data_IF_520418258791
#
_entry.id   IF_520418258791
#
_cell.length_a   1.000
_cell.length_b   1.000
_cell.length_c   1.000
_cell.angle_alpha   90.00
_cell.angle_beta   90.00
_cell.angle_gamma   90.00
#
_symmetry.space_group_name_H-M   'P 1'
#
loop_
_entity.id
_entity.type
_entity.pdbx_description
1 polymer ?
#
# COMPACT_ATOMS: atom_id res chain seq x y z
N UNK A 1 -27.19 -2.01 6.62
CA UNK A 1 -26.67 -1.32 7.23
C UNK A 1 -27.45 -0.07 7.20
N UNK A 2 -26.89 1.05 8.05
CA UNK A 2 -27.35 2.39 8.10
C UNK A 2 -26.38 2.87 7.42
N UNK A 3 -26.77 3.52 6.58
CA UNK A 3 -25.54 4.84 5.66
C UNK A 3 -25.39 6.21 6.41
N UNK A 4 -26.70 6.35 7.26
CA UNK A 4 -26.46 7.83 7.91
C UNK A 4 -25.40 7.59 8.77
N UNK A 5 -25.54 6.56 9.62
CA UNK A 5 -24.14 6.43 10.90
C UNK A 5 -23.07 6.34 10.41
N UNK A 6 -23.16 5.60 9.08
CA UNK A 6 -21.50 5.05 8.79
C UNK A 6 -20.94 6.74 7.97
N UNK A 7 -21.59 7.71 7.14
CA UNK A 7 -21.29 8.93 7.12
C UNK A 7 -21.02 9.75 7.98
N UNK A 8 -21.77 9.50 9.29
CA UNK A 8 -21.17 10.52 10.30
C UNK A 8 -20.15 9.98 10.95
N UNK A 9 -20.12 8.74 11.18
CA UNK A 9 -18.69 7.96 11.85
C UNK A 9 -17.65 8.48 10.43
N UNK A 10 -17.19 8.44 9.44
CA UNK A 10 -16.28 9.06 8.35
C UNK A 10 -16.52 10.63 8.64
N UNK A 11 -17.53 11.65 9.28
CA UNK A 11 -17.33 13.19 9.44
C UNK A 11 -16.79 13.35 10.81
N UNK A 12 -16.84 12.11 11.74
CA UNK A 12 -16.36 12.33 12.96
C UNK A 12 -14.87 11.30 13.02
N UNK A 13 -14.42 11.34 12.29
CA UNK A 13 -12.91 10.47 12.64
C UNK A 13 -12.82 9.38 12.87
N UNK A 14 -14.22 8.55 13.06
CA UNK A 14 -14.53 7.26 13.75
C UNK A 14 -14.41 6.00 13.02
N UNK A 15 -14.70 6.12 11.30
CA UNK A 15 -14.50 5.32 10.56
C UNK A 15 -12.52 4.83 10.10
N UNK A 16 -12.41 3.93 10.24
CA UNK A 16 -11.16 3.44 9.66
C UNK A 16 -11.21 2.71 8.25
N UNK A 17 -10.42 2.25 7.31
CA UNK A 17 -10.14 1.99 6.44
C UNK A 17 -8.97 1.07 6.06
N UNK A 18 -9.14 -0.69 5.94
CA UNK A 18 -8.20 -1.28 5.77
C UNK A 18 -8.41 -1.95 4.76
N UNK A 19 -6.75 -2.12 3.88
CA UNK A 19 -6.41 -2.58 2.97
C UNK A 19 -6.11 -3.67 2.94
N UNK A 20 -6.16 -4.47 2.08
CA UNK A 20 -5.89 -6.28 1.99
C UNK A 20 -4.88 -6.34 1.02
N UNK A 21 -4.09 -6.94 0.37
CA UNK A 21 -3.51 -7.19 -0.68
C UNK A 21 -4.05 -7.87 -1.94
N UNK A 22 -5.20 -8.68 -1.79
CA UNK A 22 -6.31 -9.64 -2.68
C UNK A 22 -6.61 -8.15 -3.28
N UNK A 23 -6.95 -6.53 -2.76
CA UNK A 23 -7.61 -5.44 -3.80
C UNK A 23 -6.76 -5.40 -4.73
N UNK A 24 -5.64 -5.38 -5.16
CA UNK A 24 -5.12 -5.65 -6.86
C UNK A 24 -5.03 -6.67 -7.57
N UNK A 25 -5.51 -7.14 -8.48
CA UNK A 25 -5.47 -7.56 -9.43
C UNK A 25 -4.66 -7.74 -10.77
N UNK A 26 -4.08 -8.51 -11.09
CA UNK A 26 -2.82 -8.50 -12.41
C UNK A 26 -3.53 -9.95 -12.83
N UNK A 27 -3.49 -9.09 -14.10
CA UNK A 27 -4.57 -10.27 -15.15
C UNK A 27 -5.26 -11.36 -14.56
N UNK A 28 -6.44 -11.08 -13.85
CA UNK A 28 -6.93 -11.64 -13.06
C UNK A 28 -6.71 -12.23 -11.80
N UNK A 29 -5.61 -12.38 -11.80
CA UNK A 29 -5.15 -12.94 -10.21
C UNK A 29 -4.69 -12.08 -9.43
N UNK A 30 -4.51 -12.56 -8.32
CA UNK A 30 -4.51 -11.25 -6.91
C UNK A 30 -2.82 -10.83 -7.20
N UNK A 31 -2.28 -10.35 -6.39
CA UNK A 31 -0.97 -9.73 -6.30
C UNK A 31 -0.52 -10.75 -5.51
N UNK A 32 -0.94 -11.26 -4.57
CA UNK A 32 0.20 -12.54 -3.87
C UNK A 32 0.28 -13.44 -4.85
N UNK A 33 -0.88 -14.18 -5.75
CA UNK A 33 -0.70 -15.00 -6.50
C UNK A 33 0.60 -14.98 -7.66
N UNK A 34 0.52 -13.49 -8.34
CA UNK A 34 1.22 -13.30 -9.29
C UNK A 34 2.78 -13.25 -8.09
N UNK A 35 2.88 -12.31 -7.47
CA UNK A 35 4.24 -12.34 -6.51
C UNK A 35 4.99 -13.89 -6.45
N UNK A 36 4.29 -14.70 -6.12
CA UNK A 36 4.59 -16.05 -5.96
C UNK A 36 5.06 -16.98 -6.77
N UNK A 37 4.24 -17.03 -8.20
CA UNK A 37 4.66 -17.38 -9.32
C UNK A 37 5.69 -16.65 -9.92
N UNK A 38 5.99 -15.63 -10.30
CA UNK A 38 7.53 -15.13 -10.46
C UNK A 38 8.53 -15.56 -9.18
N UNK A 39 8.23 -15.10 -8.07
CA UNK A 39 9.44 -15.56 -7.24
C UNK A 39 9.95 -17.03 -7.76
N UNK A 40 9.09 -18.04 -7.60
CA UNK A 40 9.44 -19.42 -7.80
C UNK A 40 9.81 -19.59 -9.59
N UNK A 41 9.21 -18.86 -10.37
CA UNK A 41 9.94 -19.09 -11.51
C UNK A 41 11.52 -18.50 -11.72
N UNK A 42 11.60 -17.33 -10.81
CA UNK A 42 13.11 -16.61 -10.83
C UNK A 42 13.87 -17.79 -9.92
N UNK A 43 13.32 -18.47 -8.88
CA UNK A 43 14.25 -19.15 -8.01
C UNK A 43 13.34 -20.28 -7.29
N UNK A 44 13.70 -21.58 -8.26
CA UNK A 44 12.66 -22.86 -7.95
C UNK A 44 13.60 -23.45 -6.23
N UNK A 45 14.61 -23.33 -6.26
CA UNK A 45 15.49 -23.55 -5.38
C UNK A 45 15.64 -23.08 -3.96
N UNK A 46 15.14 -21.60 -3.95
CA UNK A 46 15.29 -20.83 -2.42
C UNK A 46 13.70 -21.30 -1.54
N UNK A 47 12.88 -21.28 -2.49
CA UNK A 47 11.47 -21.43 -1.67
C UNK A 47 11.30 -23.21 -1.88
N UNK A 48 11.19 -23.58 -0.45
CA UNK A 48 10.73 -24.77 -0.17
C UNK A 48 9.39 -25.47 -0.63
N UNK A 49 8.34 -24.02 0.31
CA UNK A 49 7.00 -23.99 0.04
C UNK A 49 6.56 -22.58 -0.06
N UNK A 50 5.34 -22.62 -0.67
CA UNK A 50 4.30 -21.86 -0.20
C UNK A 50 2.80 -22.01 -0.21
N UNK A 51 2.14 -21.34 1.20
CA UNK A 51 1.31 -21.87 1.56
C UNK A 51 0.13 -21.35 1.16
N UNK A 52 -0.52 -21.79 0.07
CA UNK A 52 -1.49 -20.79 -0.49
C UNK A 52 -2.46 -20.67 0.00
N UNK A 53 -2.78 -21.21 0.97
CA UNK A 53 -3.81 -20.56 1.95
C UNK A 53 -3.82 -19.62 2.53
N UNK A 54 -2.31 -19.29 3.76
CA UNK A 54 -2.05 -18.44 4.12
C UNK A 54 -0.92 -17.17 3.09
N UNK A 55 -0.85 -16.77 2.35
CA UNK A 55 -0.07 -16.45 1.06
C UNK A 55 1.75 -16.08 1.54
N UNK A 56 2.01 -17.20 2.73
CA UNK A 56 3.50 -17.02 3.30
C UNK A 56 4.06 -18.37 2.67
N UNK A 57 5.79 -17.63 2.46
CA UNK A 57 6.64 -18.53 1.99
C UNK A 57 7.28 -19.69 3.24
N UNK A 58 7.80 -20.29 2.67
CA UNK A 58 8.78 -21.46 3.70
C UNK A 58 9.73 -20.87 2.66
N UNK A 59 10.82 -20.61 3.18
CA UNK A 59 12.03 -20.31 2.58
C UNK A 59 13.48 -21.36 2.88
N UNK A 60 14.56 -21.74 2.25
CA UNK A 60 15.39 -22.90 2.67
C UNK A 60 16.59 -22.41 3.67
N UNK A 61 16.83 -21.33 3.97
CA UNK A 61 17.55 -20.14 5.05
C UNK A 61 17.27 -18.97 4.65
N UNK A 62 18.11 -18.32 5.45
CA UNK A 62 18.08 -16.93 5.91
C UNK A 62 18.31 -16.64 4.44
N UNK A 63 19.71 -16.78 3.84
CA UNK A 63 19.93 -16.33 2.33
C UNK A 63 18.82 -16.09 1.22
N UNK A 64 18.51 -17.38 1.17
CA UNK A 64 17.22 -17.47 0.66
C UNK A 64 16.43 -16.41 0.88
N UNK A 65 15.68 -16.06 1.62
CA UNK A 65 14.83 -15.02 2.15
C UNK A 65 15.72 -13.80 2.25
N UNK A 66 16.80 -13.24 2.32
CA UNK A 66 17.31 -11.89 1.67
C UNK A 66 17.24 -12.16 0.20
N UNK A 67 17.31 -13.39 -0.45
CA UNK A 67 17.16 -13.46 -2.00
C UNK A 67 15.84 -12.67 -2.35
N UNK A 68 14.83 -13.44 -2.16
CA UNK A 68 13.58 -13.29 -2.32
C UNK A 68 12.70 -11.63 -1.68
N UNK A 69 13.40 -11.11 -0.82
CA UNK A 69 12.95 -9.82 -0.19
C UNK A 69 13.45 -8.79 -1.20
N UNK A 70 14.87 -8.57 -2.06
CA UNK A 70 15.55 -8.16 -2.92
C UNK A 70 14.43 -8.05 -4.30
N UNK A 71 14.37 -9.22 -4.57
CA UNK A 71 13.35 -9.49 -6.15
C UNK A 71 11.80 -9.41 -5.85
N UNK A 72 11.16 -9.66 -4.88
CA UNK A 72 9.69 -8.93 -4.18
C UNK A 72 9.77 -7.70 -4.42
N UNK A 73 10.89 -6.48 -4.12
CA UNK A 73 11.45 -5.32 -4.48
C UNK A 73 11.21 -4.71 -5.31
N UNK A 74 11.80 -5.51 -6.70
CA UNK A 74 12.10 -5.14 -7.74
C UNK A 74 10.58 -5.83 -8.36
N UNK A 75 10.12 -6.77 -8.47
CA UNK A 75 8.22 -6.69 -8.76
C UNK A 75 7.60 -5.69 -8.48
N UNK A 76 7.58 -5.55 -7.34
CA UNK A 76 6.74 -4.54 -6.73
C UNK A 76 6.95 -2.84 -7.77
N UNK A 77 8.35 -2.54 -7.72
CA UNK A 77 8.88 -1.68 -8.91
C UNK A 77 7.90 -1.87 -10.21
N UNK A 78 7.93 -2.77 -10.84
CA UNK A 78 7.24 -2.99 -12.13
C UNK A 78 5.77 -3.04 -11.83
N UNK A 79 4.68 -3.20 -11.24
CA UNK A 79 3.91 -3.50 -11.43
C UNK A 79 3.00 -1.84 -11.14
N UNK A 80 1.88 -2.31 -12.16
CA UNK A 80 1.53 -1.08 -12.18
C UNK A 80 0.32 -0.87 -11.32
N UNK A 81 0.18 0.37 -10.62
CA UNK A 81 -1.30 0.60 -9.72
C UNK A 81 -2.63 0.63 -10.31
N UNK A 82 -3.38 0.36 -9.57
CA UNK A 82 -5.35 0.69 -10.13
C UNK A 82 -5.23 2.14 -9.93
N UNK A 83 -4.61 2.98 -10.74
CA UNK A 83 -5.12 4.31 -10.74
C UNK A 83 -6.65 4.94 -10.45
N UNK A 84 -7.52 4.19 -11.26
CA UNK A 84 -8.78 4.41 -11.17
C UNK A 84 -9.35 3.77 -9.12
N UNK A 85 -8.96 2.90 -8.72
CA UNK A 85 -9.04 2.83 -7.22
C UNK A 85 -8.51 3.54 -6.43
N UNK A 86 -7.37 3.34 -6.34
CA UNK A 86 -6.82 4.52 -5.77
C UNK A 86 -6.89 6.13 -5.66
N UNK A 87 -7.26 6.88 -6.88
CA UNK A 87 -8.06 7.90 -6.65
C UNK A 87 -8.93 7.77 -6.05
N UNK A 88 -10.03 7.10 -6.63
CA UNK A 88 -11.05 6.73 -5.78
C UNK A 88 -11.26 6.65 -4.08
N UNK A 89 -9.89 5.66 -3.61
CA UNK A 89 -10.02 6.18 -1.89
C UNK A 89 -9.42 6.90 -1.91
N UNK A 90 -8.55 7.66 -2.25
CA UNK A 90 -8.08 9.20 -2.09
C UNK A 90 -8.89 10.14 -1.72
N UNK A 91 -9.80 10.33 -2.48
CA UNK A 91 -10.97 10.68 -2.51
C UNK A 91 -12.29 10.27 -1.20
N UNK A 92 -12.51 9.63 -0.88
CA UNK A 92 -13.29 9.01 0.41
C UNK A 92 -12.22 9.71 1.53
N UNK A 93 -13.29 9.94 2.66
CA UNK A 93 -12.91 11.10 3.82
C UNK A 93 -12.01 9.92 4.89
N UNK A 94 -11.67 8.90 4.54
CA UNK A 94 -10.67 8.27 5.32
C UNK A 94 -9.60 8.94 6.43
N UNK A 95 -9.75 9.15 7.82
CA UNK A 95 -8.34 9.98 8.27
C UNK A 95 -7.33 8.89 8.72
N UNK A 96 -7.44 7.55 8.47
CA UNK A 96 -6.64 6.62 9.18
C UNK A 96 -6.80 5.21 7.80
N UNK A 97 -5.76 4.91 7.48
CA UNK A 97 -5.90 3.98 6.71
C UNK A 97 -4.85 3.40 6.76
N UNK A 98 -4.71 1.55 6.98
CA UNK A 98 -4.17 0.87 7.49
C UNK A 98 -4.08 -0.63 6.55
N UNK A 99 -2.94 -0.24 5.56
CA UNK A 99 -2.56 -1.26 4.44
C UNK A 99 -1.56 -2.62 4.61
N UNK A 100 -2.27 -3.57 4.38
CA UNK A 100 -1.06 -4.80 4.77
C UNK A 100 -0.42 -5.28 3.57
N UNK A 101 -0.46 -4.43 2.41
CA UNK A 101 0.30 -3.92 1.28
C UNK A 101 1.56 -3.51 1.32
N UNK A 102 2.76 -3.42 1.32
CA UNK A 102 4.03 -3.10 1.60
C UNK A 102 4.24 -2.05 0.73
N UNK A 103 3.45 -1.60 -0.17
CA UNK A 103 3.87 -0.97 -1.20
C UNK A 103 3.81 0.55 -1.04
N UNK A 104 3.56 1.40 -1.89
CA UNK A 104 4.27 3.18 -1.75
C UNK A 104 2.56 3.64 -2.77
N UNK A 105 1.80 3.14 -3.57
CA UNK A 105 1.11 3.30 -4.86
C UNK A 105 0.36 4.07 -4.05
N UNK A 106 -0.48 3.82 -3.02
CA UNK A 106 -1.48 5.33 -2.49
C UNK A 106 -0.95 6.45 -1.63
N UNK A 107 0.21 6.11 -0.92
CA UNK A 107 0.76 7.26 -1.20
C UNK A 107 1.17 7.89 -2.06
N UNK A 108 1.97 7.56 -3.50
CA UNK A 108 2.09 8.44 -4.27
C UNK A 108 0.86 8.62 -4.91
N UNK A 109 -0.31 8.06 -5.31
CA UNK A 109 -1.61 8.85 -5.57
C UNK A 109 -1.96 9.81 -4.36
N UNK A 110 -2.11 9.98 -3.14
CA UNK A 110 -2.50 10.86 -2.42
C UNK A 110 -1.44 12.26 -3.16
N UNK A 111 -0.92 12.27 -2.79
CA UNK A 111 0.52 13.37 -3.29
C UNK A 111 -0.11 13.64 -4.53
N UNK A 112 -0.04 13.11 -5.80
CA UNK A 112 -0.39 13.29 -7.48
C UNK A 112 -1.48 13.70 -7.08
N UNK A 113 -2.77 13.63 -6.14
CA UNK A 113 -3.87 14.48 -6.11
C UNK A 113 -3.60 15.41 -4.71
N UNK A 114 -2.65 15.66 -4.50
CA UNK A 114 -2.53 17.16 -3.78
C UNK A 114 -3.13 16.92 -2.69
N UNK A 115 -2.88 15.72 -2.09
CA UNK A 115 -2.86 15.47 -0.55
C UNK A 115 -1.46 15.38 0.31
N UNK A 116 -1.59 15.69 1.20
CA UNK A 116 -0.82 15.53 2.38
C UNK A 116 -0.64 14.50 3.45
N UNK A 117 -1.20 13.00 2.93
CA UNK A 117 -0.83 12.38 3.69
C UNK A 117 0.15 12.54 4.53
N UNK A 118 0.60 11.70 5.97
CA UNK A 118 1.55 10.94 6.71
C UNK A 118 1.38 9.28 6.29
N UNK A 119 2.73 9.03 6.42
CA UNK A 119 2.84 7.53 5.90
C UNK A 119 4.13 6.61 6.94
N UNK A 120 3.63 5.54 7.78
CA UNK A 120 4.74 5.48 8.56
C UNK A 120 4.23 3.79 8.39
N UNK A 121 5.26 2.89 8.31
CA UNK A 121 5.11 1.43 8.50
C UNK A 121 5.52 0.65 9.79
N UNK A 122 5.01 -0.30 9.95
CA UNK A 122 5.25 -1.64 11.00
C UNK A 122 7.09 -2.28 10.77
N UNK A 123 7.70 -2.12 11.67
CA UNK A 123 8.84 -2.46 11.60
C UNK A 123 9.32 -3.14 13.24
N UNK A 124 9.46 -4.21 13.53
CA UNK A 124 9.57 -4.85 14.68
C UNK A 124 10.54 -4.41 15.19
N UNK A 125 11.70 -4.02 15.19
CA UNK A 125 12.87 -3.75 15.69
C UNK A 125 13.14 -2.53 16.20
N UNK A 126 12.01 -1.54 16.02
CA UNK A 126 12.04 -0.09 16.24
C UNK A 126 10.92 0.25 17.37
N UNK A 127 11.38 1.34 18.59
CA UNK A 127 10.71 1.91 18.74
C UNK A 127 9.44 2.37 18.42
N UNK A 128 8.13 2.51 18.88
CA UNK A 128 7.42 3.21 18.12
C UNK A 128 7.08 4.33 18.08
N UNK A 129 7.93 5.46 17.21
CA UNK A 129 8.03 6.38 17.26
C UNK A 129 6.41 7.25 17.24
N UNK A 130 6.62 8.22 17.78
CA UNK A 130 5.82 9.16 18.08
C UNK A 130 4.66 9.45 16.54
N UNK A 131 3.98 8.81 16.53
CA UNK A 131 2.99 8.79 14.97
C UNK A 131 2.33 10.42 15.10
N UNK A 132 2.55 11.11 13.82
CA UNK A 132 1.08 12.03 13.92
C UNK A 132 0.44 11.71 14.48
N UNK A 133 -0.88 12.45 14.48
CA UNK A 133 -2.25 12.27 15.11
C UNK A 133 -2.98 12.31 13.70
N UNK A 134 -3.62 11.73 12.86
CA UNK A 134 -4.52 11.65 11.86
C UNK A 134 -5.15 12.77 11.80
N UNK A 135 -5.58 13.89 11.04
CA UNK A 135 -6.35 14.72 10.97
C UNK A 135 -7.27 14.70 9.60
N UNK A 136 -8.48 14.96 9.33
CA UNK A 136 -8.97 15.77 7.82
C UNK A 136 -8.39 15.81 6.71
N UNK A 137 -7.51 16.58 7.07
CA UNK A 137 -6.75 17.86 6.04
C UNK A 137 -5.24 16.54 6.00
N UNK A 138 -5.19 15.72 6.84
CA UNK A 138 -3.93 15.01 6.71
C UNK A 138 -3.90 13.66 7.13
N UNK A 139 -4.43 13.06 6.45
CA UNK A 139 -4.67 11.35 6.90
C UNK A 139 -3.50 10.85 6.75
N UNK A 140 -3.41 9.76 7.93
CA UNK A 140 -2.60 8.72 7.89
C UNK A 140 -2.50 7.15 7.35
N UNK A 141 -1.72 7.28 6.79
CA UNK A 141 -1.09 5.76 5.88
C UNK A 141 -0.18 5.08 6.62
N UNK A 142 -0.99 3.60 7.23
CA UNK A 142 0.07 2.97 7.77
C UNK A 142 -0.28 1.66 7.08
N UNK A 143 1.63 0.89 6.84
CA UNK A 143 1.68 -0.19 6.27
C UNK A 143 1.94 -1.37 7.50
N UNK A 144 1.05 -2.31 7.72
CA UNK A 144 1.35 -3.02 8.67
C UNK A 144 2.26 -4.02 8.22
N UNK A 145 2.58 -4.79 6.86
CA UNK A 145 3.51 -5.79 6.75
C UNK A 145 4.63 -5.19 6.21
N UNK A 146 5.12 -3.79 6.79
CA UNK A 146 6.21 -3.41 6.29
C UNK A 146 6.14 -2.36 4.77
N UNK A 147 7.47 -2.27 4.27
CA UNK A 147 7.89 -1.01 3.27
C UNK A 147 8.14 -1.78 2.15
N UNK A 148 8.28 -1.98 1.21
CA UNK A 148 9.02 -2.58 -0.02
C UNK A 148 10.61 -1.93 -0.11
N UNK A 149 10.71 -0.34 0.11
CA UNK A 149 11.74 0.25 0.62
C UNK A 149 13.12 -0.25 1.59
N UNK A 150 12.43 -1.26 2.15
CA UNK A 150 12.91 -1.65 3.78
C UNK A 150 12.87 -3.47 3.94
N UNK A 151 13.68 -3.86 3.22
CA UNK A 151 13.93 -5.40 3.34
C UNK A 151 13.43 -6.04 4.68
N UNK A 152 13.95 -5.37 5.42
CA UNK A 152 14.11 -5.95 7.27
C UNK A 152 12.77 -5.74 7.97
N UNK A 153 11.96 -4.99 7.08
CA UNK A 153 10.95 -4.70 7.46
C UNK A 153 9.82 -5.71 6.95
N UNK A 154 9.83 -6.73 5.65
CA UNK A 154 8.64 -7.14 5.46
C UNK A 154 8.29 -8.53 6.09
N UNK A 155 6.98 -8.38 6.05
CA UNK A 155 6.29 -10.26 6.13
C UNK A 155 6.22 -11.04 5.01
N UNK A 156 7.17 -12.05 5.33
CA UNK A 156 7.01 -13.05 4.07
C UNK A 156 7.02 -14.48 4.52
N UNK A 157 7.18 -14.18 5.63
CA UNK A 157 7.15 -15.93 6.01
C UNK A 157 6.68 -16.46 7.34
N UNK A 158 6.18 -17.42 7.84
CA UNK A 158 5.44 -17.84 9.26
C UNK A 158 6.04 -16.61 10.84
N UNK A 159 7.55 -16.91 10.99
CA UNK A 159 7.94 -16.00 11.33
C UNK A 159 7.65 -14.73 11.74
N UNK A 160 7.99 -14.49 10.18
CA UNK A 160 7.81 -12.78 10.21
C UNK A 160 6.61 -12.65 10.70
N UNK A 161 5.21 -12.82 10.55
CA UNK A 161 3.73 -12.84 10.51
C UNK A 161 3.73 -13.25 12.47
N UNK A 162 4.07 -14.41 12.83
CA UNK A 162 4.44 -14.46 14.21
C UNK A 162 5.15 -13.58 14.66
N UNK A 163 6.54 -12.96 14.66
CA UNK A 163 6.78 -11.71 15.59
C UNK A 163 5.61 -10.00 15.06
N UNK A 164 5.34 -10.05 13.74
CA UNK A 164 4.30 -8.97 14.16
C UNK A 164 3.36 -9.25 14.76
N UNK A 165 2.84 -10.37 15.00
CA UNK A 165 1.50 -10.89 15.57
C UNK A 165 1.62 -10.60 17.72
N UNK A 166 3.18 -11.50 17.74
CA UNK A 166 3.82 -10.74 19.23
C UNK A 166 3.97 -9.59 19.17
N UNK A 167 4.52 -8.74 18.65
CA UNK A 167 4.93 -7.29 18.85
C UNK A 167 3.45 -6.85 19.43
N UNK A 168 2.39 -6.90 18.16
CA UNK A 168 1.68 -6.28 18.16
C UNK A 168 0.31 -6.77 19.15
N UNK A 169 -0.20 -7.82 19.74
CA UNK A 169 -0.26 -7.61 21.11
C UNK A 169 0.42 -8.10 22.73
N UNK A 170 1.57 -7.80 22.25
CA UNK A 170 2.53 -7.46 23.59
C UNK A 170 2.86 -5.88 24.12
N UNK A 171 3.03 -5.35 23.05
CA UNK A 171 3.28 -3.91 23.13
C UNK A 171 2.25 -3.29 22.60
N UNK A 172 1.49 -3.98 21.81
CA UNK A 172 0.08 -3.24 21.45
C UNK A 172 0.97 -2.07 19.72
N UNK A 173 -0.02 -1.90 19.21
CA UNK A 173 0.14 -0.90 18.28
C UNK A 173 0.93 0.51 18.72
N UNK A 174 1.57 0.85 17.67
CA UNK A 174 2.05 2.55 17.94
C UNK A 174 0.94 3.02 19.14
N UNK A 175 0.88 3.78 20.20
CA UNK A 175 0.02 4.26 21.02
C UNK A 175 -0.70 5.15 20.43
N UNK A 176 -0.70 6.07 19.62
CA UNK A 176 -1.43 7.29 18.81
C UNK A 176 -2.19 6.36 17.88
N UNK A 177 -2.01 5.04 17.38
CA UNK A 177 -2.34 4.38 15.88
C UNK A 177 -3.55 3.37 17.05
N UNK A 178 -3.04 3.05 18.21
CA UNK A 178 -3.87 1.85 19.61
C UNK A 178 -5.05 3.16 19.60
N UNK A 179 -4.95 4.50 20.08
CA UNK A 179 -5.97 5.13 20.42
C UNK A 179 -7.22 5.63 19.79
N UNK A 180 -6.13 5.75 18.34
CA UNK A 180 -7.41 5.78 16.94
C UNK A 180 -8.27 4.73 16.94
N UNK A 181 -8.09 3.54 16.95
CA UNK A 181 -8.66 1.93 16.81
C UNK A 181 -9.07 1.74 18.37
N UNK A 182 -8.95 2.11 19.08
CA UNK A 182 -10.20 2.34 20.47
C UNK A 182 -11.02 3.39 20.17
N UNK A 183 -11.14 4.14 19.26
CA UNK A 183 -12.18 5.56 19.49
C UNK A 183 -13.08 5.11 18.30
N UNK A 184 -12.10 3.95 17.51
CA UNK A 184 -13.76 4.10 16.05
C UNK A 184 -14.95 3.33 16.59
N UNK A 185 -15.74 3.61 15.51
CA UNK A 185 -17.38 3.07 15.76
C UNK A 185 -17.31 1.90 14.45
N UNK A 186 -16.53 2.12 13.48
CA UNK A 186 -16.49 1.58 12.16
C UNK A 186 -15.20 0.72 11.63
N UNK A 187 -14.94 -0.09 10.89
CA UNK A 187 -14.12 -0.56 10.00
C UNK A 187 -14.76 -1.47 9.17
N UNK A 188 -13.77 -0.42 7.98
CA UNK A 188 -14.19 -0.82 6.71
C UNK A 188 -13.29 -2.07 5.82
N UNK A 189 -13.17 -3.15 5.58
CA UNK A 189 -12.07 -4.40 5.01
C UNK A 189 -12.04 -4.12 3.76
N UNK A 190 -11.27 -4.22 2.69
CA UNK A 190 -11.70 -3.78 1.21
C UNK A 190 -9.79 -4.87 0.54
N UNK A 191 -10.55 -6.09 -0.02
CA UNK A 191 -8.84 -6.78 -0.36
C UNK A 191 -8.72 -8.03 0.57
N UNK A 192 -9.43 -8.21 1.27
CA UNK A 192 -9.17 -9.29 2.16
C UNK A 192 -9.18 -10.86 2.14
N UNK A 193 -8.39 -11.57 2.34
CA UNK A 193 -8.53 -12.97 2.11
C UNK A 193 -9.27 -13.38 3.96
N UNK A 194 -10.37 -13.44 4.40
CA UNK A 194 -10.68 -13.75 5.31
C UNK A 194 -10.32 -15.36 5.95
N UNK A 195 -9.85 -15.89 5.06
CA UNK A 195 -9.63 -17.83 5.39
C UNK A 195 -7.90 -17.41 5.84
N UNK A 196 -7.52 -16.69 5.81
CA UNK A 196 -6.07 -16.51 6.14
C UNK A 196 -5.97 -16.43 7.52
N UNK A 197 -5.43 -17.32 8.40
CA UNK A 197 -5.19 -17.16 10.14
C UNK A 197 -4.87 -15.97 10.51
N UNK A 198 -4.13 -14.92 9.77
CA UNK A 198 -3.06 -14.13 10.48
C UNK A 198 -4.41 -12.67 9.82
N UNK A 199 -5.71 -12.74 9.42
CA UNK A 199 -6.65 -11.92 9.17
C UNK A 199 -7.72 -12.04 10.59
N UNK A 200 -7.76 -13.60 10.53
CA UNK A 200 -8.87 -13.84 11.68
C UNK A 200 -8.00 -13.18 12.83
N UNK A 201 -6.86 -13.29 13.47
CA UNK A 201 -6.09 -12.65 13.82
C UNK A 201 -6.21 -11.53 14.06
N UNK A 202 -6.19 -10.77 13.04
CA UNK A 202 -6.18 -8.93 13.75
C UNK A 202 -7.97 -8.93 13.57
N UNK A 203 -8.62 -9.90 13.02
CA UNK A 203 -10.05 -9.31 13.45
C UNK A 203 -10.59 -9.18 14.66
N UNK A 204 -9.54 -10.32 16.15
CA UNK A 204 -9.58 -10.71 17.04
C UNK A 204 -9.23 -9.54 17.72
N UNK A 205 -7.89 -8.84 17.48
CA UNK A 205 -7.22 -7.67 17.79
C UNK A 205 -8.06 -6.96 17.86
N UNK A 206 -8.81 -6.44 16.57
CA UNK A 206 -9.72 -5.11 16.38
C UNK A 206 -11.09 -5.89 17.15
N UNK A 207 -11.54 -6.82 17.55
CA UNK A 207 -12.85 -7.05 18.10
C UNK A 207 -12.78 -7.26 19.51
N UNK A 208 -11.74 -6.67 20.26
CA UNK A 208 -11.51 -6.59 21.60
C UNK A 208 -12.94 -5.41 22.64
N UNK A 209 -13.32 -4.38 21.89
CA UNK A 209 -14.68 -3.81 22.34
C UNK A 209 -15.47 -4.18 21.92
N UNK A 210 -16.76 -4.22 22.13
CA UNK A 210 -18.21 -4.28 21.67
C UNK A 210 -18.38 -3.52 21.08
N UNK A 211 -19.55 -3.65 20.25
CA UNK A 211 -20.39 -2.02 19.27
C UNK A 211 -19.41 -1.55 18.02
N UNK A 212 -18.11 -2.33 17.81
CA UNK A 212 -17.33 -2.08 16.59
C UNK A 212 -18.27 -2.47 15.67
N UNK A 213 -18.83 -1.45 14.48
CA UNK A 213 -19.04 -1.79 12.90
C UNK A 213 -18.15 -2.06 12.39
N UNK A 214 -18.00 -3.14 11.61
CA UNK A 214 -17.44 -4.15 10.50
C UNK A 214 -18.15 -3.96 9.73
N UNK A 215 -17.49 -4.23 8.35
CA UNK A 215 -18.01 -3.65 6.65
C UNK A 215 -16.92 -4.85 5.67
N UNK A 216 -17.18 -5.75 4.85
CA UNK A 216 -16.56 -5.83 4.33
C UNK A 216 -17.22 -5.99 2.87
N UNK A 217 -16.72 -6.29 1.41
CA UNK A 217 -17.54 -6.17 0.21
C UNK A 217 -17.99 -7.86 0.42
N UNK A 218 -19.24 -8.25 -0.47
CA UNK A 218 -19.96 -9.66 -0.23
C UNK A 218 -19.20 -10.82 -1.38
N UNK A 219 -18.12 -9.72 -2.41
CA UNK A 219 -17.93 -10.84 -2.66
C UNK A 219 -16.30 -11.54 -2.07
N UNK A 220 -15.86 -11.12 -1.16
CA UNK A 220 -14.90 -11.17 0.08
C UNK A 220 -15.18 -12.18 0.98
N UNK A 221 -16.69 -12.62 1.18
CA UNK A 221 -17.14 -13.60 1.91
C UNK A 221 -16.19 -15.04 1.66
N UNK A 222 -16.48 -15.58 2.47
CA UNK A 222 -15.55 -16.89 2.70
C UNK A 222 -16.38 -18.20 2.17
N UNK A 223 -16.21 -18.99 1.06
CA UNK A 223 -17.01 -20.02 0.91
C UNK A 223 -16.92 -21.27 1.51
N UNK A 224 -16.43 -21.45 2.27
CA UNK A 224 -16.51 -22.53 3.64
C UNK A 224 -17.38 -21.66 4.63
N UNK A 225 -18.66 -22.63 4.76
CA UNK A 225 -19.89 -22.48 5.30
C UNK A 225 -19.39 -22.10 7.39
N UNK A 226 -18.43 -22.85 7.78
CA UNK A 226 -17.85 -22.90 8.92
C UNK A 226 -17.07 -21.39 9.08
N UNK A 227 -16.01 -21.30 8.55
CA UNK A 227 -15.35 -19.83 8.04
C UNK A 227 -16.36 -18.51 8.00
N UNK A 228 -17.44 -18.62 6.90
CA UNK A 228 -18.29 -17.72 7.04
C UNK A 228 -19.35 -17.42 8.22
N UNK A 229 -19.37 -18.51 8.71
CA UNK A 229 -20.55 -18.37 10.42
C UNK A 229 -19.77 -18.24 11.61
N UNK A 230 -18.12 -17.96 11.25
CA UNK A 230 -17.34 -17.56 12.51
C UNK A 230 -17.32 -16.33 12.45
N UNK A 231 -17.33 -15.61 11.02
CA UNK A 231 -16.75 -14.24 10.66
C UNK A 231 -18.13 -13.34 11.12
N UNK A 232 -19.39 -13.81 10.75
CA UNK A 232 -20.54 -13.23 10.33
C UNK A 232 -20.93 -13.05 12.14
N UNK A 233 -20.41 -14.32 12.40
CA UNK A 233 -21.23 -14.46 14.41
C UNK A 233 -20.54 -13.93 15.36
N UNK A 234 -19.15 -14.70 14.83
CA UNK A 234 -17.92 -14.34 15.86
C UNK A 234 -17.32 -12.70 16.48
N UNK A 235 -17.34 -12.52 15.04
CA UNK A 235 -16.62 -10.67 14.92
C UNK A 235 -17.14 -10.06 13.96
N UNK A 236 -18.65 -10.26 13.89
CA UNK A 236 -19.74 -9.66 13.49
C UNK A 236 -19.59 -8.46 12.14
N UNK A 237 -18.14 -9.13 11.23
CA UNK A 237 -18.33 -8.91 9.91
C UNK A 237 -19.67 -8.87 9.23
N UNK A 238 -20.09 -7.45 8.63
CA UNK A 238 -20.90 -8.04 8.21
C UNK A 238 -20.18 -7.56 6.36
N UNK A 239 -20.89 -8.60 5.46
CA UNK A 239 -20.51 -8.82 4.00
C UNK A 239 -21.27 -7.80 3.11
N UNK A 240 -21.31 -6.91 2.67
CA UNK A 240 -22.71 -5.98 2.25
C UNK A 240 -22.37 -5.98 0.83
N UNK A 241 -23.14 -6.22 0.03
CA UNK A 241 -23.36 -5.70 -1.76
C UNK A 241 -23.48 -3.73 -1.76
N UNK A 242 -23.15 -3.79 -2.96
CA UNK A 242 -23.90 -1.91 -3.39
C UNK A 242 -25.08 -2.06 -3.27
N UNK A 243 -25.93 -0.86 -3.79
CA UNK A 243 -27.25 -0.82 -3.37
C UNK A 243 -27.95 -0.85 -5.09
N UNK A 244 -26.42 -1.16 -5.81
CA UNK A 244 -27.39 -1.63 -7.17
C UNK A 244 -27.13 -2.98 -7.60
N UNK A 245 -27.43 -3.29 -8.76
CA UNK A 245 -27.02 -4.77 -9.27
C UNK A 245 -25.53 -4.87 -9.35
N UNK A 246 -25.13 -3.67 -9.93
CA UNK A 246 -23.60 -4.17 -10.66
C UNK A 246 -22.72 -2.89 -9.65
N UNK A 247 -22.77 -2.52 -8.67
CA UNK A 247 -22.29 -2.24 -7.33
C UNK A 247 -21.62 -2.41 -6.58
N UNK A 248 -20.72 -2.34 -6.18
CA UNK A 248 -19.72 -2.81 -4.74
C UNK A 248 -20.27 -1.69 -3.70
N UNK A 249 -20.01 -2.41 -2.57
CA UNK A 249 -19.88 -1.84 -1.43
C UNK A 249 -18.93 -0.38 -1.58
N UNK A 250 -17.98 -0.14 -1.98
CA UNK A 250 -17.12 0.56 -2.31
C UNK A 250 -17.19 1.55 -2.71
N UNK A 251 -18.44 1.09 -4.20
CA UNK A 251 -18.56 2.06 -4.95
C UNK A 251 -20.08 2.83 -4.43
N UNK A 252 -21.36 2.29 -3.45
CA UNK A 252 -22.27 3.08 -3.10
C UNK A 252 -21.39 3.64 -2.16
N UNK A 253 -20.73 3.13 -1.41
CA UNK A 253 -20.02 4.61 -0.59
C UNK A 253 -19.07 5.69 -0.88
N UNK A 254 -18.91 5.61 -2.42
CA UNK A 254 -18.30 7.00 -2.88
C UNK A 254 -19.72 7.59 -3.23
N UNK A 255 -20.33 7.04 -4.49
CA UNK A 255 -21.78 7.70 -4.39
C UNK A 255 -22.14 8.10 -3.11
N UNK A 256 -22.89 7.85 -1.99
CA UNK A 256 -22.82 8.60 -1.14
C UNK A 256 -22.14 9.97 -0.36
N UNK A 257 -21.03 9.24 -0.24
CA UNK A 257 -20.14 10.71 -0.03
C UNK A 257 -19.91 11.78 -1.14
N UNK A 258 -19.93 11.80 -2.80
CA UNK A 258 -20.45 12.44 -3.05
C UNK A 258 -21.82 13.27 -3.62
N UNK A 259 -23.06 12.56 -3.01
CA UNK A 259 -24.35 13.14 -2.87
C UNK A 259 -23.92 13.91 -1.49
N UNK A 260 -23.24 13.91 -0.66
CA UNK A 260 -22.96 14.43 0.52
C UNK A 260 -22.33 15.29 0.61
N UNK A 261 -21.34 15.44 -0.30
CA UNK A 261 -20.16 16.52 -0.60
C UNK A 261 -19.01 16.44 0.29
N UNK A 262 -19.20 15.23 0.20
CA UNK A 262 -17.91 14.60 1.81
C UNK A 262 -16.71 14.12 0.91
N UNK A 263 -16.61 14.07 -0.24
CA UNK A 263 -15.37 13.66 -0.77
C UNK A 263 -14.16 14.50 -1.36
N UNK A 264 -13.22 14.39 -0.84
CA UNK A 264 -11.70 15.60 -0.70
C UNK A 264 -11.86 16.17 -2.43
N UNK A 265 -11.79 17.13 -2.32
CA UNK A 265 -11.18 17.73 -3.01
C UNK A 265 -9.56 17.16 -3.92
N UNK A 266 -9.99 16.64 -5.14
CA UNK A 266 -8.69 15.88 -5.44
C UNK A 266 -7.98 17.39 -6.45
N UNK A 267 -6.87 17.79 -6.73
CA UNK A 267 -6.20 18.81 -7.20
C UNK A 267 -5.23 17.85 -8.08
N UNK A 268 -5.06 17.93 -9.12
CA UNK A 268 -4.52 17.21 -10.37
C UNK A 268 -3.15 18.50 -9.62
N UNK A 269 -2.23 18.01 -9.03
CA UNK A 269 -1.22 18.71 -8.93
C UNK A 269 -0.07 18.65 -10.52
N UNK A 270 0.15 17.54 -10.48
CA UNK A 270 0.34 17.21 -11.50
C UNK A 270 -0.11 16.89 -13.35
N UNK A 271 0.15 17.33 -14.24
CA UNK A 271 -0.34 16.89 -15.69
C UNK A 271 -0.09 15.70 -15.53
N UNK A 272 -0.59 15.21 -16.68
CA UNK A 272 -0.58 13.67 -16.59
C UNK A 272 0.68 13.08 -17.31
N UNK A 273 1.48 13.74 -18.64
CA UNK A 273 2.85 13.94 -18.48
C UNK A 273 4.05 13.90 -17.57
N UNK A 274 3.41 14.92 -16.69
CA UNK A 274 4.60 14.57 -15.51
C UNK A 274 4.25 13.31 -14.35
N UNK A 275 3.01 13.12 -14.07
CA UNK A 275 2.60 11.34 -13.79
C UNK A 275 3.42 10.36 -14.39
N UNK A 276 3.04 10.35 -15.89
CA UNK A 276 3.98 9.27 -16.68
C UNK A 276 5.67 9.49 -16.48
N UNK A 277 6.18 10.56 -16.35
CA UNK A 277 7.47 10.47 -16.03
C UNK A 277 8.08 10.20 -14.63
N UNK A 278 7.45 10.49 -13.54
CA UNK A 278 7.50 10.15 -12.56
C UNK A 278 7.42 8.32 -12.13
N UNK A 279 6.48 7.97 -13.23
CA UNK A 279 6.40 6.39 -12.69
C UNK A 279 7.76 5.83 -13.81
N UNK A 280 7.97 6.35 -15.33
CA UNK A 280 9.51 5.99 -15.76
C UNK A 280 10.58 5.89 -14.84
N UNK A 281 10.69 7.28 -14.09
CA UNK A 281 11.64 7.20 -12.81
C UNK A 281 11.47 6.09 -11.91
N UNK A 282 10.62 5.91 -11.22
CA UNK A 282 10.05 5.13 -10.44
C UNK A 282 10.02 3.81 -10.81
N UNK A 283 9.95 3.32 -11.66
CA UNK A 283 9.80 1.96 -12.66
C UNK A 283 11.54 1.92 -13.06
N UNK A 284 12.22 2.32 -12.47
CA UNK A 284 13.88 2.08 -13.05
C UNK A 284 14.00 2.67 -14.98
N UNK A 285 12.72 3.05 -15.74
CA UNK A 285 13.40 3.57 -16.88
C UNK A 285 13.62 4.88 -16.86
N UNK A 286 15.12 5.36 -15.83
CA UNK A 286 15.31 6.21 -15.97
C UNK A 286 16.16 7.10 -16.91
N UNK A 287 16.63 6.84 -18.19
CA UNK A 287 16.76 7.12 -19.54
C UNK A 287 15.78 7.63 -19.93
N UNK A 288 14.79 7.11 -20.81
CA UNK A 288 13.62 7.23 -20.68
C UNK A 288 12.83 8.83 -20.60
N UNK A 289 12.71 8.99 -18.93
CA UNK A 289 12.50 9.44 -18.01
C UNK A 289 12.92 10.84 -18.26
N UNK A 290 14.34 11.24 -18.35
CA UNK A 290 15.11 11.77 -18.62
C UNK A 290 15.41 12.97 -20.05
N UNK A 291 15.29 11.36 -20.92
CA UNK A 291 15.08 12.28 -22.58
C UNK A 291 13.46 12.84 -22.22
N UNK A 292 12.32 12.43 -22.16
CA UNK A 292 11.19 12.94 -22.06
C UNK A 292 11.44 14.60 -21.11
N UNK A 293 11.83 14.33 -19.70
CA UNK A 293 12.05 15.66 -19.26
C UNK A 293 13.13 16.55 -19.58
N UNK A 294 14.08 16.66 -20.60
CA UNK A 294 14.92 17.36 -21.29
C UNK A 294 14.13 17.91 -22.26
N UNK A 295 12.96 17.77 -22.76
CA UNK A 295 12.13 18.33 -23.80
C UNK A 295 10.99 19.16 -23.22
N UNK A 296 10.38 19.24 -22.04
CA UNK A 296 9.61 19.81 -21.21
C UNK A 296 10.19 20.96 -20.40
N UNK A 297 11.81 20.91 -20.05
CA UNK A 297 12.08 21.93 -19.39
C UNK A 297 12.39 23.20 -20.06
N UNK A 298 12.35 24.18 -19.57
CA UNK A 298 12.69 25.45 -20.22
C UNK A 298 13.45 26.29 -19.43
N UNK A 299 13.60 26.43 -17.95
CA UNK A 299 14.53 26.84 -17.59
C UNK A 299 15.78 26.28 -17.40
N UNK A 300 16.91 27.28 -17.79
CA UNK A 300 18.33 26.59 -18.11
C UNK A 300 19.14 26.15 -16.35
N UNK A 301 18.31 26.74 -15.46
CA UNK A 301 18.56 26.01 -14.19
C UNK A 301 18.23 24.28 -14.43
N UNK A 302 17.03 24.31 -14.34
CA UNK A 302 16.51 22.82 -14.32
C UNK A 302 17.35 21.62 -15.49
N UNK A 303 17.53 22.98 -16.62
CA UNK A 303 17.83 22.01 -17.54
C UNK A 303 19.54 21.56 -17.65
N UNK A 304 20.27 22.49 -16.90
CA UNK A 304 21.35 21.95 -16.51
C UNK A 304 21.44 20.79 -15.65
N UNK A 305 20.55 21.05 -14.34
CA UNK A 305 20.21 19.80 -13.49
C UNK A 305 20.20 18.22 -14.31
N UNK A 306 18.79 18.42 -15.18
CA UNK A 306 19.06 17.20 -15.49
C UNK A 306 19.61 16.93 -16.79
N UNK A 307 20.62 17.50 -17.12
CA UNK A 307 21.63 17.07 -17.74
C UNK A 307 23.06 16.58 -17.05
N UNK A 308 23.06 17.11 -15.95
CA UNK A 308 23.68 16.78 -14.94
C UNK A 308 23.43 15.43 -14.58
N UNK A 309 22.19 14.91 -14.10
CA UNK A 309 21.48 13.46 -14.12
C UNK A 309 21.84 12.60 -15.13
N UNK A 310 21.47 13.16 -16.23
CA UNK A 310 21.72 12.25 -17.65
C UNK A 310 23.15 11.90 -17.86
N UNK A 311 24.30 12.76 -17.55
CA UNK A 311 25.57 12.46 -17.70
C UNK A 311 25.93 11.58 -16.32
N UNK A 312 25.89 11.51 -15.00
CA UNK A 312 25.56 10.36 -14.16
C UNK A 312 24.87 9.62 -14.14
N UNK A 313 23.69 9.24 -15.14
CA UNK A 313 23.28 7.64 -15.20
C UNK A 313 24.45 7.41 -16.28
N UNK A 314 24.53 8.08 -17.58
CA UNK A 314 25.56 7.30 -18.41
C UNK A 314 26.97 6.72 -18.10
N UNK A 315 27.37 7.19 -16.69
CA UNK A 315 28.93 7.03 -16.20
C UNK A 315 28.45 5.71 -15.41
N UNK A 316 27.30 5.83 -14.75
CA UNK A 316 26.83 4.61 -13.99
C UNK A 316 26.58 3.35 -14.52
N UNK A 317 25.58 3.69 -15.66
CA UNK A 317 25.58 2.48 -16.90
C UNK A 317 27.49 1.68 -17.30
N UNK A 318 27.44 2.59 -17.93
CA UNK A 318 28.99 2.44 -18.11
C UNK A 318 30.04 1.85 -17.16
N UNK A 319 29.61 2.33 -16.11
CA UNK A 319 30.75 1.40 -15.10
C UNK A 319 30.53 0.57 -14.20
N UNK A 320 28.55 -0.34 -14.56
CA UNK A 320 28.49 -1.11 -13.69
C UNK A 320 28.78 -2.68 -13.77
N UNK A 321 29.68 -2.63 -14.83
CA UNK A 321 30.69 -4.03 -14.49
C UNK A 321 31.68 -3.58 -13.29
N UNK A 322 32.45 -2.83 -12.94
CA UNK A 322 33.09 -1.93 -11.72
C UNK A 322 32.87 -1.59 -10.22
N UNK A 323 31.50 -1.54 -10.24
CA UNK A 323 30.70 -0.69 -9.46
C UNK A 323 30.30 -1.58 -8.54
N UNK A 324 30.29 -1.73 -7.16
CA UNK A 324 29.54 -2.69 -6.30
C UNK A 324 28.06 -2.07 -6.30
N UNK A 325 27.71 -3.58 -6.45
CA UNK A 325 26.17 -3.25 -6.44
C UNK A 325 25.20 -2.87 -5.32
N UNK A 326 25.77 -2.18 -3.98
CA UNK A 326 25.34 -1.20 -2.94
C UNK A 326 25.63 -0.02 -3.99
N UNK A 327 26.62 0.18 -4.04
CA UNK A 327 27.23 1.45 -4.37
C UNK A 327 26.19 2.31 -5.95
N UNK A 328 26.29 1.19 -6.79
CA UNK A 328 25.37 1.16 -8.19
C UNK A 328 23.96 1.39 -7.88
N UNK A 329 23.16 0.54 -6.38
CA UNK A 329 21.77 1.15 -5.99
C UNK A 329 21.85 2.74 -5.75
N UNK A 330 22.63 2.81 -4.95
CA UNK A 330 22.40 3.98 -3.81
C UNK A 330 22.39 5.12 -5.07
N UNK A 331 23.16 5.44 -5.87
CA UNK A 331 23.43 6.05 -6.85
C UNK A 331 22.03 6.20 -7.90
N UNK A 332 22.13 4.89 -8.26
CA UNK A 332 20.72 4.56 -8.88
C UNK A 332 19.54 5.38 -8.85
N UNK A 333 19.25 5.43 -7.68
CA UNK A 333 18.03 5.80 -6.39
C UNK A 333 18.25 7.29 -6.22
N UNK A 334 19.44 8.28 -6.27
CA UNK A 334 19.55 9.23 -6.08
C UNK A 334 19.28 9.89 -7.42
N UNK A 335 19.91 9.20 -8.51
CA UNK A 335 19.39 9.79 -9.54
C UNK A 335 17.93 10.32 -9.87
N UNK A 336 16.87 8.47 -9.98
CA UNK A 336 15.71 9.05 -9.38
C UNK A 336 15.44 9.48 -8.85
N UNK A 337 15.32 9.81 -8.13
CA UNK A 337 14.78 10.89 -6.84
C UNK A 337 15.26 11.99 -7.34
N UNK A 338 16.41 12.64 -8.30
CA UNK A 338 16.42 13.42 -8.64
C UNK A 338 15.63 14.36 -9.92
N UNK A 339 14.98 13.38 -10.72
CA UNK A 339 14.30 13.05 -11.72
C UNK A 339 12.70 13.79 -11.19
N UNK A 340 12.21 12.58 -10.35
CA UNK A 340 11.33 13.03 -9.72
C UNK A 340 10.83 14.30 -8.94
N UNK A 341 12.14 14.64 -8.60
CA UNK A 341 11.95 16.11 -7.96
C UNK A 341 11.80 17.24 -9.35
N UNK A 342 12.58 16.94 -10.03
CA UNK A 342 12.83 18.08 -11.65
C UNK A 342 11.09 17.88 -11.98
N UNK A 343 10.71 16.95 -11.98
CA UNK A 343 9.29 16.85 -12.90
C UNK A 343 8.19 17.15 -12.07
N UNK A 344 8.23 17.11 -10.42
CA UNK A 344 7.67 18.62 -9.84
C UNK A 344 7.52 19.48 -9.61
N UNK A 345 9.02 20.28 -10.01
CA UNK A 345 8.95 21.72 -10.51
C UNK A 345 8.22 22.07 -11.90
N UNK A 346 7.95 21.45 -12.76
CA UNK A 346 7.43 21.28 -14.07
C UNK A 346 5.76 22.25 -14.03
N UNK A 347 5.18 23.18 -14.48
CA UNK A 347 4.07 23.90 -14.31
C UNK A 347 3.56 23.02 -14.66
N UNK A 348 1.83 22.62 -14.31
CA UNK A 348 1.11 21.73 -15.48
C UNK A 348 0.53 22.78 -16.51
#
# INVERSE_FOLDING_TARGET
>A
MNWHDLLEDLEEEKAILFLGPELVQLDGKSLGLHVREQLHRENPDDILHHYQRDGIFLFRDDTAKVSAQKKIKRLYKQLPPDETLLQRIASLPFHLIISLTPDTHLLDTFEQCGLTPTFHYFRSTEPFDALPKPEKGKPLIYNLFGLIGDDESLVLDYDDVFNLMKDCLSTGLPLKLNERLVRANTFIFLGFDFEKWHTQMLLRFLSQRPGISKFAIEGEKPAADDTSTFLVEGFKVRFEKGERDDENFIDALYRRCDEQKMLRELSNQFSDKQVAMMRLAQSGKLTTALDELLQLLTQPDDIDQATLLKARLGNLETNKPQTDSRDYRVEWNAIAYGIINLVKKLKP
#
